data_IF_801480875834
#
_entry.id   IF_801480875834
#
_cell.length_a   1.000
_cell.length_b   1.000
_cell.length_c   1.000
_cell.angle_alpha   90.00
_cell.angle_beta   90.00
_cell.angle_gamma   90.00
#
_symmetry.space_group_name_H-M   'P 1'
#
loop_
_entity.id
_entity.type
_entity.pdbx_description
1 polymer ?
#
# COMPACT_ATOMS: atom_id res chain seq x y z
N UNK A 1 -8.14 -23.01 6.23
CA UNK A 1 -9.17 -22.20 6.97
C UNK A 1 -9.56 -22.18 5.48
N UNK A 2 -11.40 -22.49 5.45
CA UNK A 2 -12.47 -21.94 4.01
C UNK A 2 -12.34 -20.88 3.26
N UNK A 3 -12.27 -20.75 2.68
CA UNK A 3 -12.60 -18.80 1.93
C UNK A 3 -13.75 -18.47 1.77
N UNK A 4 -14.87 -18.63 2.75
CA UNK A 4 -16.23 -18.78 2.37
C UNK A 4 -16.64 -17.34 3.11
N UNK A 5 -17.92 -16.75 2.57
CA UNK A 5 -18.62 -15.37 2.96
C UNK A 5 -18.42 -15.26 4.55
N UNK A 6 -18.74 -16.22 5.42
CA UNK A 6 -18.87 -16.38 6.96
C UNK A 6 -17.89 -15.92 7.38
N UNK A 7 -16.49 -15.70 6.92
CA UNK A 7 -14.87 -15.18 7.48
C UNK A 7 -15.50 -13.66 7.37
N UNK A 8 -15.79 -13.30 6.54
CA UNK A 8 -15.46 -12.01 6.17
C UNK A 8 -15.98 -10.48 7.35
N UNK A 9 -14.82 -10.42 7.95
CA UNK A 9 -15.74 -9.45 9.60
C UNK A 9 -15.89 -7.83 8.31
N UNK A 10 -16.89 -7.37 8.99
CA UNK A 10 -17.23 -6.10 8.54
C UNK A 10 -16.61 -4.93 9.30
N UNK A 11 -16.37 -3.90 8.73
CA UNK A 11 -15.45 -2.97 9.82
C UNK A 11 -16.55 -1.91 9.97
N UNK A 12 -16.88 -1.17 11.02
CA UNK A 12 -16.91 0.23 11.14
C UNK A 12 -16.02 1.37 10.37
N UNK A 13 -16.79 1.21 9.36
CA UNK A 13 -16.20 2.93 8.12
C UNK A 13 -16.73 3.97 8.59
N UNK A 14 -15.97 4.94 8.02
CA UNK A 14 -16.39 6.53 8.03
C UNK A 14 -16.28 6.72 6.42
N UNK A 15 -17.33 7.66 5.95
CA UNK A 15 -17.02 8.37 4.39
C UNK A 15 -16.12 9.31 4.18
N UNK A 16 -14.75 8.76 3.26
CA UNK A 16 -13.82 9.50 3.24
C UNK A 16 -12.27 8.90 4.31
N UNK A 17 -12.93 7.62 5.18
CA UNK A 17 -11.82 7.73 5.93
C UNK A 17 -11.42 5.88 4.93
N UNK A 18 -10.27 6.22 4.33
CA UNK A 18 -9.84 5.07 3.36
C UNK A 18 -8.05 4.78 3.22
N UNK A 19 -7.65 5.41 4.51
CA UNK A 19 -6.05 5.02 4.83
C UNK A 19 -6.59 3.81 5.35
N UNK A 20 -5.05 2.68 5.19
CA UNK A 20 -5.12 1.64 5.92
C UNK A 20 -5.27 1.59 7.36
N UNK A 21 -4.11 2.00 7.58
CA UNK A 21 -4.42 2.85 9.30
C UNK A 21 -5.99 3.49 9.96
N UNK A 22 -6.83 3.71 9.05
CA UNK A 22 -8.37 3.78 9.63
C UNK A 22 -9.35 3.32 9.20
N UNK A 23 -9.60 1.84 7.61
CA UNK A 23 -9.96 1.01 7.90
C UNK A 23 -10.01 -0.07 9.08
N UNK A 24 -8.30 -0.37 9.16
CA UNK A 24 -7.68 -1.27 10.57
C UNK A 24 -8.47 -0.64 11.82
N UNK A 25 -8.60 0.63 11.99
CA UNK A 25 -9.60 1.35 13.28
C UNK A 25 -10.66 0.56 13.14
N UNK A 26 -11.43 0.18 12.30
CA UNK A 26 -12.45 0.06 12.09
C UNK A 26 -13.24 -1.56 11.92
N UNK A 27 -11.95 -2.21 12.24
CA UNK A 27 -12.05 -3.42 12.66
C UNK A 27 -12.41 -3.64 14.66
N UNK A 28 -13.38 -4.89 14.90
CA UNK A 28 -12.79 -4.81 16.60
C UNK A 28 -11.56 -5.27 16.96
N UNK A 29 -10.97 -5.25 18.19
CA UNK A 29 -9.87 -5.35 19.19
C UNK A 29 -9.89 -6.71 18.51
N UNK A 30 -10.80 -7.87 18.49
CA UNK A 30 -10.71 -9.22 18.49
C UNK A 30 -9.57 -9.47 17.23
N UNK A 31 -10.46 -9.04 15.98
CA UNK A 31 -9.89 -9.31 14.41
C UNK A 31 -8.84 -8.64 14.28
N UNK A 32 -8.63 -7.55 14.90
CA UNK A 32 -6.72 -7.03 14.70
C UNK A 32 -6.28 -7.72 15.17
N UNK A 33 -6.46 -8.29 16.55
CA UNK A 33 -5.64 -9.40 17.02
C UNK A 33 -5.51 -10.78 16.37
N UNK A 34 -6.14 -11.42 15.54
CA UNK A 34 -6.15 -12.89 14.84
C UNK A 34 -5.75 -12.19 13.70
N UNK A 35 -5.76 -11.10 12.95
CA UNK A 35 -5.35 -10.55 11.40
C UNK A 35 -3.95 -10.41 12.19
N UNK A 36 -3.40 -10.32 13.79
CA UNK A 36 -1.67 -9.81 13.67
C UNK A 36 -1.24 -11.25 13.76
N UNK A 37 -2.43 -12.02 14.73
CA UNK A 37 -1.69 -13.45 14.49
C UNK A 37 -1.40 -13.85 12.71
N UNK A 38 -2.40 -13.55 12.10
CA UNK A 38 -2.47 -14.67 11.05
C UNK A 38 -1.47 -13.78 9.84
N UNK A 39 -0.66 -12.48 9.96
CA UNK A 39 0.24 -11.79 9.49
C UNK A 39 1.81 -12.48 10.67
N UNK A 40 2.05 -13.01 11.38
CA UNK A 40 3.08 -13.56 12.26
C UNK A 40 3.15 -12.01 12.66
N UNK A 41 2.59 -11.13 13.09
CA UNK A 41 2.81 -9.78 13.65
C UNK A 41 3.30 -10.20 15.42
N UNK A 42 4.03 -9.86 16.22
CA UNK A 42 3.54 -10.00 17.60
C UNK A 42 3.69 -8.35 18.41
N UNK A 43 2.12 -8.50 18.75
CA UNK A 43 1.27 -7.80 19.11
C UNK A 43 0.59 -8.11 20.69
N UNK A 44 0.87 -6.89 22.15
CA UNK A 44 0.63 -7.27 23.24
C UNK A 44 -1.27 -7.51 23.08
N UNK A 45 -2.10 -8.05 23.85
CA UNK A 45 -3.46 -8.16 23.86
C UNK A 45 -3.78 -6.86 25.11
N UNK A 46 -2.41 -6.44 25.64
CA UNK A 46 -2.85 -5.27 26.61
C UNK A 46 -3.21 -3.91 25.45
N UNK A 47 -2.39 -3.89 24.45
CA UNK A 47 -2.89 -2.88 23.69
C UNK A 47 -3.45 -2.04 23.30
N UNK A 48 -3.73 -0.86 23.54
CA UNK A 48 -5.08 -0.16 22.39
C UNK A 48 -4.99 -0.89 20.89
N UNK A 49 -6.59 -0.02 20.50
CA UNK A 49 -6.37 -0.53 18.95
C UNK A 49 -5.84 0.18 18.25
N UNK A 50 -5.53 1.54 18.26
CA UNK A 50 -4.87 2.28 17.85
C UNK A 50 -3.22 1.79 17.22
N UNK A 51 -2.48 1.12 18.68
CA UNK A 51 -1.29 0.70 18.52
C UNK A 51 -1.31 -0.38 17.48
N UNK A 52 -2.04 -1.04 17.69
CA UNK A 52 -2.14 -2.76 16.85
C UNK A 52 -2.24 -2.09 15.58
N UNK A 53 -2.83 -1.30 15.40
CA UNK A 53 -3.63 -0.46 13.52
C UNK A 53 -2.38 -0.34 12.85
N UNK A 54 -1.41 0.67 13.53
CA UNK A 54 -0.33 1.24 13.52
C UNK A 54 0.67 0.01 13.13
N UNK A 55 0.73 -0.80 13.57
CA UNK A 55 2.14 -1.75 13.27
C UNK A 55 1.23 -2.88 12.22
N UNK A 56 0.20 -2.90 12.53
CA UNK A 56 -0.16 -3.95 11.12
C UNK A 56 -0.40 -3.07 10.16
N UNK A 57 -0.66 -1.93 9.93
CA UNK A 57 -0.79 -0.83 8.50
C UNK A 57 1.01 -0.85 8.18
N UNK A 58 1.78 -0.85 9.23
CA UNK A 58 3.38 -1.34 8.60
C UNK A 58 3.82 -2.26 7.66
N UNK A 59 3.00 -3.42 8.59
CA UNK A 59 3.81 -4.68 8.32
C UNK A 59 2.90 -5.53 6.71
N UNK A 60 1.07 -4.81 6.65
CA UNK A 60 0.47 -4.90 5.95
C UNK A 60 1.01 -4.27 4.20
N UNK A 61 1.54 -2.97 4.27
CA UNK A 61 2.12 -1.79 3.67
C UNK A 61 3.41 -2.84 2.94
N UNK A 62 4.34 -3.17 4.40
CA UNK A 62 5.56 -4.05 3.42
C UNK A 62 5.24 -5.34 3.07
N UNK A 63 4.20 -6.00 2.94
CA UNK A 63 3.83 -6.99 2.85
C UNK A 63 3.08 -7.12 1.01
N UNK A 64 2.59 -6.16 1.28
CA UNK A 64 1.85 -5.63 -0.37
C UNK A 64 3.25 -4.96 -1.23
N UNK A 65 4.27 -4.33 -0.91
CA UNK A 65 5.02 -3.86 -1.46
C UNK A 65 5.74 -5.22 -1.92
N UNK A 66 5.78 -6.22 -1.62
CA UNK A 66 7.14 -7.07 -1.30
C UNK A 66 6.19 -8.23 -2.44
N UNK A 67 6.08 -9.39 -1.23
CA UNK A 67 5.48 -10.83 -1.64
C UNK A 67 4.24 -10.56 -2.58
N UNK A 68 3.36 -9.93 -2.36
CA UNK A 68 1.97 -10.00 -2.52
C UNK A 68 1.79 -8.69 -3.49
N UNK A 69 2.88 -8.17 -4.49
CA UNK A 69 3.05 -7.05 -4.95
C UNK A 69 2.15 -7.66 -6.54
N UNK A 70 3.10 -8.60 -7.08
CA UNK A 70 2.80 -9.19 -8.29
C UNK A 70 0.90 -9.90 -8.33
N UNK A 71 0.19 -10.37 -7.27
CA UNK A 71 -0.69 -10.86 -6.65
C UNK A 71 -1.89 -9.42 -6.79
N UNK A 72 -1.59 -8.47 -6.37
CA UNK A 72 -2.32 -7.20 -6.05
C UNK A 72 -2.69 -6.36 -6.99
N UNK A 73 -1.04 -6.68 -8.05
CA UNK A 73 -1.23 -5.81 -9.37
C UNK A 73 -2.21 -6.57 -10.26
N UNK A 74 -2.19 -7.60 -10.60
CA UNK A 74 -3.16 -8.54 -11.23
C UNK A 74 -4.44 -8.11 -10.55
N UNK A 75 -4.49 -8.09 -9.73
CA UNK A 75 -6.30 -8.51 -8.99
C UNK A 75 -6.77 -7.01 -8.89
N UNK A 76 -5.89 -5.72 -9.14
CA UNK A 76 -6.25 -4.55 -9.27
C UNK A 76 -6.12 -3.96 -10.91
N UNK A 77 -5.70 -4.23 -11.68
CA UNK A 77 -5.70 -4.33 -13.11
C UNK A 77 -6.67 -4.68 -13.64
N UNK A 78 -7.68 -5.64 -13.21
CA UNK A 78 -8.66 -6.34 -13.07
C UNK A 78 -10.51 -5.22 -13.16
N UNK A 79 -10.14 -4.41 -11.78
CA UNK A 79 -10.68 -3.98 -11.26
C UNK A 79 -11.47 -2.98 -12.41
N UNK A 80 -12.60 -2.72 -12.80
CA UNK A 80 -13.63 -1.88 -13.98
C UNK A 80 -12.65 -0.49 -13.40
N UNK A 81 -12.42 0.22 -12.12
CA UNK A 81 -12.10 1.55 -12.51
C UNK A 81 -10.77 1.02 -11.59
N UNK A 82 -9.61 1.93 -11.74
CA UNK A 82 -8.33 2.07 -10.96
C UNK A 82 -8.09 3.28 -9.84
N UNK A 83 -9.11 4.43 -9.86
CA UNK A 83 -9.06 5.15 -9.57
C UNK A 83 -9.67 5.31 -8.07
N UNK A 84 -10.75 4.85 -8.34
CA UNK A 84 -12.18 4.18 -7.29
C UNK A 84 -11.78 3.32 -6.27
N UNK A 85 -11.60 3.86 -4.73
CA UNK A 85 -11.04 2.62 -3.87
C UNK A 85 -12.11 2.48 -2.79
N UNK A 86 -13.88 2.43 -3.21
CA UNK A 86 -14.79 2.08 -2.53
C UNK A 86 -15.54 1.67 -3.69
N UNK A 87 -15.91 0.22 -4.03
CA UNK A 87 -16.69 -0.29 -4.50
C UNK A 87 -18.24 -0.85 -4.43
N UNK A 88 -19.79 -0.61 -4.50
CA UNK A 88 -20.54 -1.15 -3.78
C UNK A 88 -20.92 -2.56 -4.62
N UNK A 89 -21.35 -3.20 -3.83
CA UNK A 89 -21.54 -4.91 -3.73
C UNK A 89 -22.95 -5.27 -3.23
N UNK A 90 -23.41 -5.86 -4.15
CA UNK A 90 -25.04 -5.78 -4.13
C UNK A 90 -24.89 -7.26 -3.02
N UNK A 91 -23.82 -8.24 -3.41
CA UNK A 91 -23.95 -9.44 -2.41
C UNK A 91 -22.54 -9.66 -2.04
N UNK A 92 -22.56 -10.62 -0.82
CA UNK A 92 -21.15 -11.15 -0.46
C UNK A 92 -20.79 -12.30 -1.65
N UNK A 93 -21.27 -12.39 -2.54
CA UNK A 93 -21.24 -13.61 -3.15
C UNK A 93 -20.04 -12.95 -5.04
N UNK A 94 -20.45 -11.36 -4.69
CA UNK A 94 -19.56 -10.62 -5.66
C UNK A 94 -18.14 -10.49 -5.51
N UNK A 95 -18.27 -10.79 -3.91
CA UNK A 95 -16.57 -10.27 -3.46
C UNK A 95 -15.76 -11.69 -2.87
N UNK A 96 -16.53 -13.20 -3.14
CA UNK A 96 -15.38 -14.10 -2.83
C UNK A 96 -14.10 -14.31 -3.55
N UNK A 97 -14.07 -14.09 -4.23
CA UNK A 97 -13.03 -13.85 -5.19
C UNK A 97 -11.58 -12.93 -4.13
N UNK A 98 -12.06 -11.74 -3.44
CA UNK A 98 -11.44 -11.20 -2.75
C UNK A 98 -10.97 -11.48 -1.28
N UNK A 99 -12.11 -12.63 -0.88
CA UNK A 99 -12.03 -12.73 0.48
C UNK A 99 -10.97 -13.30 1.12
N UNK A 100 -9.84 -13.97 0.09
CA UNK A 100 -8.22 -13.93 0.43
C UNK A 100 -7.70 -12.97 1.33
N UNK A 101 -7.62 -11.75 0.60
CA UNK A 101 -7.63 -10.14 0.32
C UNK A 101 -8.08 -9.36 1.54
N UNK A 102 -9.04 -9.84 1.69
CA UNK A 102 -9.78 -9.11 2.77
C UNK A 102 -9.33 -9.93 4.31
N UNK A 103 -9.09 -11.37 4.14
CA UNK A 103 -8.64 -12.19 5.17
C UNK A 103 -7.21 -11.19 6.04
N UNK A 104 -6.59 -11.48 4.56
CA UNK A 104 -5.16 -10.81 5.12
C UNK A 104 -4.74 -9.04 5.17
N UNK A 105 -5.85 -8.71 5.48
CA UNK A 105 -5.92 -7.11 6.01
C UNK A 105 -5.89 -6.39 4.55
N UNK A 106 -5.71 -6.84 3.14
CA UNK A 106 -5.41 -5.99 2.30
C UNK A 106 -6.72 -5.23 1.59
N UNK A 107 -7.70 -5.36 1.65
CA UNK A 107 -9.03 -5.13 1.02
C UNK A 107 -10.41 -5.58 2.94
N UNK A 108 -11.13 -4.54 2.95
CA UNK A 108 -11.68 -4.42 3.78
C UNK A 108 -13.15 -4.53 3.22
N UNK A 109 -14.49 -4.90 4.32
CA UNK A 109 -15.72 -4.61 3.85
C UNK A 109 -16.60 -3.55 4.92
N UNK A 110 -17.10 -3.02 4.65
CA UNK A 110 -18.00 -2.43 5.17
C UNK A 110 -19.65 -2.22 4.89
N UNK A 111 -20.37 -2.08 5.83
CA UNK A 111 -21.73 -1.83 5.16
C UNK A 111 -22.56 -0.54 5.23
N UNK A 112 -23.45 -0.10 4.22
CA UNK A 112 -23.81 1.54 3.73
C UNK A 112 -25.10 0.68 3.24
N UNK A 113 -26.47 1.30 4.84
CA UNK A 113 -27.71 0.93 4.97
C UNK A 113 -27.54 -0.51 4.22
N UNK A 114 -28.54 -1.21 3.64
CA UNK A 114 -28.76 -2.33 2.71
C UNK A 114 -27.66 -2.60 1.91
N UNK A 115 -26.67 -2.10 1.24
CA UNK A 115 -25.36 -2.37 0.29
C UNK A 115 -24.34 -3.05 1.59
N UNK A 116 -23.56 -3.49 0.32
CA UNK A 116 -22.21 -4.34 1.20
C UNK A 116 -21.31 -2.89 0.45
N UNK A 117 -20.26 -2.58 0.73
CA UNK A 117 -19.04 -1.89 0.18
C UNK A 117 -17.71 -2.80 0.71
N UNK A 118 -16.97 -2.95 -0.58
CA UNK A 118 -15.55 -3.25 -0.70
C UNK A 118 -14.78 -1.90 -0.74
N UNK A 119 -13.93 -1.77 0.18
CA UNK A 119 -12.58 -1.11 -0.02
C UNK A 119 -11.26 -1.23 0.02
N UNK A 120 -10.64 -0.82 -0.57
CA UNK A 120 -9.42 -0.97 -1.06
C UNK A 120 -8.77 -0.24 -0.14
N UNK A 121 -8.00 -0.27 0.74
CA UNK A 121 -6.82 1.16 0.98
C UNK A 121 -6.30 2.16 0.07
N UNK A 122 -6.06 3.16 -0.02
CA UNK A 122 -4.98 4.31 -0.34
C UNK A 122 -3.51 3.64 -0.76
N UNK A 123 -3.38 3.08 0.65
CA UNK A 123 -1.79 2.61 0.27
C UNK A 123 -1.42 1.78 -0.03
N UNK A 124 -2.64 0.48 -0.02
CA UNK A 124 -2.12 -0.73 -1.25
C UNK A 124 -2.39 -0.19 -2.87
N UNK A 125 -3.37 0.48 -3.25
CA UNK A 125 -3.75 1.27 -4.44
C UNK A 125 -2.15 1.97 -4.88
N UNK A 126 -1.57 3.00 -3.79
CA UNK A 126 -0.40 3.07 -3.82
C UNK A 126 0.62 2.26 -4.45
N UNK A 127 0.76 1.71 -3.27
CA UNK A 127 2.01 0.88 -3.08
C UNK A 127 2.15 -0.10 -4.62
N UNK A 128 0.55 -0.21 -5.47
CA UNK A 128 0.72 -1.45 -6.57
C UNK A 128 0.95 -0.14 -7.76
N UNK A 129 0.60 0.67 -7.75
CA UNK A 129 0.45 1.74 -8.65
C UNK A 129 1.84 2.34 -9.08
N UNK A 130 2.37 2.69 -7.90
CA UNK A 130 3.72 3.73 -8.02
C UNK A 130 4.53 2.87 -8.44
N UNK A 131 4.34 1.00 -8.46
CA UNK A 131 5.49 0.74 -9.57
C UNK A 131 4.61 0.04 -11.16
N UNK A 132 3.50 0.43 -11.49
CA UNK A 132 2.88 0.40 -12.82
C UNK A 132 3.18 1.15 -13.22
N UNK A 133 3.65 2.67 -12.81
CA UNK A 133 4.00 4.18 -12.92
C UNK A 133 5.59 3.97 -13.16
N UNK A 134 6.03 3.39 -12.35
CA UNK A 134 7.78 2.81 -12.52
C UNK A 134 7.91 2.29 -13.64
N UNK A 135 7.40 1.21 -14.00
CA UNK A 135 7.61 0.30 -14.80
C UNK A 135 6.90 1.14 -16.26
N UNK A 136 6.42 1.82 -16.17
CA UNK A 136 5.81 2.34 -17.22
C UNK A 136 7.18 3.30 -17.79
N UNK A 137 6.85 4.33 -16.51
CA UNK A 137 8.16 5.68 -16.59
C UNK A 137 9.44 5.20 -16.58
N UNK A 138 9.48 3.81 -16.40
CA UNK A 138 10.99 3.54 -16.68
C UNK A 138 11.17 2.76 -17.84
N UNK A 139 10.59 2.26 -18.50
CA UNK A 139 10.16 1.69 -19.77
C UNK A 139 10.02 2.56 -20.68
N UNK A 140 9.87 4.18 -20.56
CA UNK A 140 9.69 4.89 -21.33
C UNK A 140 10.63 5.87 -21.41
N UNK A 141 11.86 5.63 -20.09
CA UNK A 141 12.50 6.60 -20.04
C UNK A 141 13.96 5.62 -20.81
N UNK A 142 13.63 4.26 -20.58
CA UNK A 142 14.68 3.10 -20.93
C UNK A 142 14.39 3.15 -22.72
N UNK A 143 13.37 3.14 -23.35
CA UNK A 143 12.63 2.97 -24.43
C UNK A 143 13.33 4.60 -25.00
N UNK A 144 13.37 5.91 -24.29
CA UNK A 144 13.89 7.01 -25.22
C UNK A 144 15.67 6.99 -25.02
N UNK A 145 15.89 5.91 -24.22
CA UNK A 145 17.32 5.78 -24.56
C UNK A 145 18.08 5.32 -26.26
N UNK A 146 16.77 4.25 -26.30
CA UNK A 146 17.23 4.52 -28.34
C UNK A 146 16.94 5.23 -29.41
N UNK A 147 16.73 6.37 -28.77
CA UNK A 147 16.39 7.48 -30.01
C UNK A 147 17.07 8.56 -29.44
N UNK A 148 18.48 8.47 -30.02
CA UNK A 148 19.06 10.20 -29.87
C UNK A 148 19.89 10.76 -28.22
N UNK A 149 20.86 10.72 -28.18
CA UNK A 149 22.48 11.28 -28.68
C UNK A 149 22.31 12.25 -26.89
N UNK A 150 23.64 12.09 -26.34
CA UNK A 150 24.38 12.81 -25.48
C UNK A 150 24.09 12.96 -23.86
N UNK A 151 24.95 13.15 -23.17
CA UNK A 151 25.15 12.88 -21.97
C UNK A 151 25.46 14.09 -20.54
N UNK A 152 24.18 13.81 -20.03
CA UNK A 152 24.35 14.76 -18.76
C UNK A 152 22.99 14.27 -17.22
N UNK A 153 24.41 14.28 -16.32
CA UNK A 153 24.27 13.91 -15.49
C UNK A 153 23.34 12.79 -14.62
N UNK A 154 24.23 11.91 -14.41
CA UNK A 154 23.09 10.66 -13.71
C UNK A 154 23.10 11.09 -11.80
N UNK A 155 23.70 12.23 -11.79
CA UNK A 155 23.11 12.78 -10.44
C UNK A 155 21.69 13.89 -10.09
N UNK A 156 21.43 14.25 -11.76
CA UNK A 156 20.05 15.20 -11.87
C UNK A 156 19.16 14.53 -11.32
N UNK A 157 19.28 13.07 -12.40
CA UNK A 157 18.45 12.18 -12.22
C UNK A 157 17.81 11.92 -11.14
N UNK A 158 18.66 11.26 -10.28
CA UNK A 158 18.91 10.79 -8.67
C UNK A 158 17.98 11.35 -8.13
N UNK A 159 18.26 12.58 -8.31
CA UNK A 159 17.93 13.79 -7.45
C UNK A 159 16.31 13.98 -7.55
N UNK A 160 15.49 14.07 -8.66
CA UNK A 160 14.50 14.60 -9.16
C UNK A 160 13.56 13.16 -8.90
N UNK A 161 14.34 11.54 -8.51
CA UNK A 161 13.32 10.51 -7.71
C UNK A 161 13.56 10.27 -6.48
N UNK A 162 14.30 11.03 -6.30
CA UNK A 162 14.78 11.16 -4.13
C UNK A 162 13.58 12.50 -3.99
N UNK A 163 13.32 13.16 -4.60
CA UNK A 163 12.10 14.67 -4.49
C UNK A 163 10.78 14.15 -4.56
N UNK A 164 10.83 13.66 -5.62
CA UNK A 164 9.30 12.65 -6.15
C UNK A 164 8.72 12.08 -4.20
N UNK A 165 10.24 10.95 -4.44
CA UNK A 165 9.81 10.30 -3.23
C UNK A 165 9.32 10.91 -1.89
N UNK A 166 10.20 11.50 -1.76
CA UNK A 166 10.14 12.71 -0.41
C UNK A 166 8.92 13.44 -0.25
N UNK A 167 8.62 14.10 -1.70
CA UNK A 167 7.20 14.27 -1.42
C UNK A 167 5.93 13.77 -1.29
N UNK A 168 5.86 12.74 -1.81
CA UNK A 168 4.96 11.76 -1.84
C UNK A 168 4.46 11.41 -0.53
N UNK A 169 5.86 10.91 0.31
CA UNK A 169 6.03 10.41 1.56
C UNK A 169 5.59 11.37 2.29
N UNK A 170 5.97 12.55 2.57
CA UNK A 170 5.58 13.49 3.07
C UNK A 170 3.71 14.26 3.09
N UNK A 171 3.18 14.04 1.90
CA UNK A 171 1.65 13.77 1.66
C UNK A 171 1.11 12.65 2.48
N UNK A 172 1.77 11.76 2.33
CA UNK A 172 0.87 10.54 3.22
C UNK A 172 1.62 10.74 4.99
N UNK A 173 2.19 10.77 5.08
CA UNK A 173 3.01 10.86 6.44
C UNK A 173 2.65 11.85 7.47
N UNK A 174 2.83 13.12 6.98
CA UNK A 174 3.44 14.27 7.26
C UNK A 174 5.06 14.59 7.73
N UNK A 175 5.45 13.41 7.79
CA UNK A 175 7.14 13.52 7.78
C UNK A 175 7.47 12.35 6.92
N UNK A 176 8.64 12.25 6.30
CA UNK A 176 9.45 11.68 6.34
C UNK A 176 10.83 11.30 6.44
N UNK A 177 11.60 10.44 7.18
CA UNK A 177 12.84 10.15 7.93
C UNK A 177 13.85 9.56 6.28
N UNK A 178 15.24 10.45 6.20
CA UNK A 178 15.91 10.35 5.58
C UNK A 178 16.66 8.83 5.85
N UNK A 179 16.31 8.35 6.65
CA UNK A 179 16.73 7.06 7.24
C UNK A 179 15.46 6.37 6.05
N UNK A 180 14.29 6.31 5.89
CA UNK A 180 13.21 5.73 5.36
C UNK A 180 13.50 5.60 4.17
N UNK A 181 13.65 7.04 3.55
CA UNK A 181 14.15 7.12 2.26
C UNK A 181 15.33 6.15 1.64
N UNK A 182 16.45 6.26 2.66
CA UNK A 182 17.48 5.73 2.17
C UNK A 182 16.91 4.22 2.12
N UNK A 183 16.51 3.36 3.46
CA UNK A 183 16.20 2.05 2.84
C UNK A 183 14.85 2.01 1.51
N UNK A 184 14.20 3.02 1.37
CA UNK A 184 13.75 2.63 -0.19
C UNK A 184 14.70 2.08 -1.25
N UNK A 185 15.32 3.57 -1.04
CA UNK A 185 16.33 3.64 -2.39
C UNK A 185 17.30 2.01 -2.71
N UNK A 186 17.74 2.13 -1.32
CA UNK A 186 18.96 1.15 -1.60
C UNK A 186 18.16 -0.31 -1.56
N UNK A 187 16.51 -0.56 -1.34
CA UNK A 187 16.07 -1.74 -1.98
C UNK A 187 15.79 -1.81 -3.13
N UNK A 188 15.81 -0.98 -3.92
CA UNK A 188 15.51 -0.69 -5.60
C UNK A 188 16.87 -0.57 -6.61
N UNK A 189 17.75 -0.06 -5.93
CA UNK A 189 18.45 0.36 -6.41
C UNK A 189 19.97 -0.45 -6.79
N UNK A 190 20.56 -1.10 -7.78
CA UNK A 190 22.25 -1.36 -7.63
C UNK A 190 23.47 -0.39 -6.58
N UNK A 191 22.61 0.92 -6.54
CA UNK A 191 23.60 1.79 -6.32
C UNK A 191 22.92 2.49 -4.91
N UNK A 192 23.74 1.89 -3.94
CA UNK A 192 22.97 2.37 -2.56
C UNK A 192 23.64 3.25 -2.06
N UNK A 193 22.31 4.46 -1.61
CA UNK A 193 23.04 5.54 -1.20
C UNK A 193 22.77 5.97 0.38
N UNK A 194 23.71 6.63 0.48
CA UNK A 194 23.84 6.91 2.50
C UNK A 194 22.75 7.73 2.65
N UNK A 195 22.50 7.81 3.84
CA UNK A 195 21.46 9.29 4.72
C UNK A 195 22.32 10.50 4.42
N UNK A 196 23.51 10.64 4.21
CA UNK A 196 24.32 12.08 3.95
C UNK A 196 24.45 12.78 2.32
N UNK A 197 24.57 11.53 1.37
CA UNK A 197 23.72 11.77 -0.04
C UNK A 197 22.51 11.94 -0.41
N UNK A 198 21.71 10.95 0.81
CA UNK A 198 20.30 12.07 0.57
C UNK A 198 20.29 12.86 1.19
N UNK A 199 20.92 13.65 2.01
CA UNK A 199 20.31 14.87 2.55
C UNK A 199 21.46 15.78 1.49
N UNK A 200 22.17 15.70 0.72
CA UNK A 200 22.93 16.27 -0.04
C UNK A 200 22.54 16.01 -1.42
N UNK A 201 21.35 15.30 -1.86
CA UNK A 201 20.71 15.09 -3.26
C UNK A 201 19.47 15.95 -3.08
N UNK A 202 19.01 16.22 -1.79
CA UNK A 202 17.12 17.10 -1.15
C UNK A 202 18.02 18.11 -0.33
N UNK A 203 18.92 18.89 -0.31
CA UNK A 203 18.71 20.15 -0.01
C UNK A 203 19.68 20.87 -1.18
#
# INVERSE_FOLDING_TARGET
MTNTPENVSFIKWKDGETELFDLLKGHTKADLLELAESQSVAVRKSWNKTKISAILSEKITELAETIYHPVLKEVLERLPDRETNVYRVSDLSEIVGFIPLIIKGFFFVARDGDGILLLIPEDILFSVKDRMDLDSETNEILNRGTARKAPSHEGDRKAELLNSWKEKSLAIYGNVSVAHLQKIWNRYFDDPVSPEEIRQILN
#
